data_IF_797288841114
#
_entry.id   IF_797288841114
#
_cell.length_a   1.000
_cell.length_b   1.000
_cell.length_c   1.000
_cell.angle_alpha   90.00
_cell.angle_beta   90.00
_cell.angle_gamma   90.00
#
_symmetry.space_group_name_H-M   'P 1'
#
loop_
_entity.id
_entity.type
_entity.pdbx_description
1 polymer ?
#
# COMPACT_ATOMS: atom_id res chain seq x y z
N UNK A 1 38.97 11.75 -3.09
CA UNK A 1 38.67 11.56 -4.54
C UNK A 1 37.59 11.09 -4.68
N UNK A 2 36.98 12.07 -5.68
CA UNK A 2 35.16 11.88 -5.93
C UNK A 2 34.99 10.87 -7.23
N UNK A 3 33.83 10.95 -7.49
CA UNK A 3 33.40 9.42 -8.35
C UNK A 3 33.39 10.22 -9.40
N UNK A 4 33.85 11.64 -10.21
CA UNK A 4 34.48 12.00 -11.39
C UNK A 4 35.79 11.62 -11.55
N UNK A 5 36.82 12.34 -10.57
CA UNK A 5 37.97 11.80 -10.27
C UNK A 5 38.05 10.24 -11.09
N UNK A 6 37.66 9.45 -10.31
CA UNK A 6 37.72 7.88 -10.57
C UNK A 6 37.25 7.73 -12.01
N UNK A 7 36.63 8.00 -12.57
CA UNK A 7 35.52 7.85 -14.09
C UNK A 7 37.11 8.70 -14.82
N UNK A 8 37.25 9.97 -14.56
CA UNK A 8 38.95 10.43 -15.47
C UNK A 8 39.72 9.32 -15.21
N UNK A 9 40.22 9.50 -14.08
CA UNK A 9 41.16 8.08 -13.79
C UNK A 9 41.36 6.74 -14.53
N UNK A 10 39.91 6.18 -15.13
CA UNK A 10 39.27 4.85 -15.20
C UNK A 10 39.28 5.00 -17.18
N UNK A 11 39.74 6.87 -17.78
CA UNK A 11 39.55 7.23 -19.50
C UNK A 11 37.77 7.27 -19.58
N UNK A 12 36.86 7.27 -18.73
CA UNK A 12 35.59 7.88 -19.07
C UNK A 12 35.34 9.05 -19.16
N UNK A 13 35.33 10.17 -19.52
CA UNK A 13 34.97 11.34 -19.72
C UNK A 13 33.58 11.68 -19.40
N UNK A 14 32.91 12.39 -18.70
CA UNK A 14 31.87 13.02 -18.46
C UNK A 14 31.19 14.22 -18.79
N UNK A 15 29.98 14.35 -19.48
CA UNK A 15 29.89 16.38 -19.72
C UNK A 15 28.50 16.14 -18.63
N UNK A 16 29.25 17.40 -18.62
CA UNK A 16 27.89 18.16 -17.37
C UNK A 16 26.66 18.13 -18.22
N UNK A 17 25.51 17.72 -17.38
CA UNK A 17 24.49 17.53 -17.96
C UNK A 17 23.12 18.66 -17.27
N UNK A 18 23.15 18.99 -16.10
CA UNK A 18 22.38 19.77 -15.71
C UNK A 18 23.08 20.60 -14.01
N UNK A 19 23.15 21.38 -13.80
CA UNK A 19 23.33 22.49 -12.75
C UNK A 19 22.61 22.25 -11.55
N UNK A 20 21.26 21.32 -11.30
CA UNK A 20 20.64 21.29 -10.01
C UNK A 20 21.33 20.31 -9.13
N UNK A 21 21.37 20.41 -7.99
CA UNK A 21 22.03 19.33 -6.68
C UNK A 21 23.36 19.43 -7.06
N UNK A 22 23.98 20.46 -7.25
CA UNK A 22 25.58 19.76 -6.86
C UNK A 22 25.95 19.46 -8.29
N UNK A 23 25.20 19.48 -9.38
CA UNK A 23 25.92 19.00 -11.10
C UNK A 23 24.87 17.57 -10.78
N UNK A 24 24.56 17.18 -12.36
CA UNK A 24 24.25 15.91 -13.14
C UNK A 24 25.56 15.69 -14.21
N UNK A 25 25.89 14.69 -14.81
CA UNK A 25 27.39 14.93 -15.23
C UNK A 25 26.61 13.52 -15.99
N UNK A 26 26.58 13.46 -17.03
CA UNK A 26 26.37 11.75 -17.94
C UNK A 26 27.48 11.50 -19.29
N UNK A 27 27.57 10.34 -19.99
CA UNK A 27 28.60 10.05 -20.41
C UNK A 27 28.66 8.37 -20.83
N UNK A 28 29.13 7.51 -21.42
CA UNK A 28 29.65 6.27 -21.81
C UNK A 28 29.75 5.47 -20.65
N UNK A 29 28.87 4.23 -20.63
CA UNK A 29 28.86 3.26 -19.30
C UNK A 29 30.28 2.87 -19.39
N UNK A 30 30.75 2.77 -18.00
CA UNK A 30 31.82 2.07 -17.72
C UNK A 30 31.64 0.40 -18.19
N UNK A 31 30.58 -0.14 -18.13
CA UNK A 31 30.11 -1.75 -17.61
C UNK A 31 29.49 -1.94 -19.24
N UNK A 32 28.84 -1.64 -19.91
CA UNK A 32 27.90 -1.25 -20.98
C UNK A 32 28.33 -0.82 -21.85
N UNK A 33 28.89 0.37 -21.85
CA UNK A 33 29.12 1.63 -23.07
C UNK A 33 27.76 2.41 -23.27
N UNK A 34 28.09 2.76 -24.25
CA UNK A 34 26.50 4.09 -25.19
C UNK A 34 27.29 5.23 -25.04
N UNK A 35 26.49 6.14 -25.27
CA UNK A 35 26.80 7.14 -25.49
C UNK A 35 26.84 8.42 -24.36
N UNK A 36 25.40 8.25 -23.40
CA UNK A 36 24.86 9.51 -22.40
C UNK A 36 24.24 8.66 -21.24
N UNK A 37 24.15 7.07 -21.33
CA UNK A 37 23.34 5.71 -20.42
C UNK A 37 23.74 6.14 -19.08
N UNK A 38 25.22 6.44 -18.72
CA UNK A 38 25.45 6.93 -17.98
C UNK A 38 25.51 8.36 -16.70
N UNK A 39 24.40 8.08 -15.51
CA UNK A 39 24.50 9.23 -15.07
C UNK A 39 25.52 9.28 -13.32
N UNK A 40 26.31 10.38 -13.69
CA UNK A 40 26.79 10.93 -11.90
C UNK A 40 26.34 11.86 -11.44
N UNK A 41 26.23 11.72 -9.94
CA UNK A 41 25.91 12.87 -8.90
C UNK A 41 27.11 13.52 -7.84
N UNK A 42 28.30 14.04 -8.23
CA UNK A 42 30.00 13.99 -7.88
C UNK A 42 29.20 14.63 -6.56
N UNK A 43 28.54 15.40 -6.02
CA UNK A 43 28.37 15.72 -4.79
C UNK A 43 27.67 14.89 -3.56
N UNK A 44 26.63 13.55 -3.87
CA UNK A 44 26.61 12.68 -3.35
C UNK A 44 27.43 11.61 -3.85
N UNK A 45 28.17 11.66 -4.36
CA UNK A 45 29.23 10.07 -4.74
C UNK A 45 28.25 9.02 -5.74
N UNK A 46 27.01 9.32 -6.34
CA UNK A 46 26.34 8.29 -6.98
C UNK A 46 26.49 8.13 -8.22
N UNK A 47 25.86 7.01 -8.68
CA UNK A 47 25.95 6.92 -10.59
C UNK A 47 24.80 5.91 -10.39
N UNK A 48 24.19 5.94 -11.68
CA UNK A 48 23.50 5.07 -12.71
C UNK A 48 23.43 4.78 -13.62
N UNK A 49 23.11 3.84 -14.51
CA UNK A 49 23.22 3.56 -15.51
C UNK A 49 21.72 3.08 -16.36
N UNK A 50 21.09 4.31 -17.06
CA UNK A 50 19.94 3.63 -17.79
C UNK A 50 19.87 2.54 -18.53
N UNK A 51 20.76 1.71 -18.85
CA UNK A 51 21.14 0.66 -20.55
C UNK A 51 21.13 -0.88 -19.32
N UNK A 52 22.35 -0.39 -18.51
CA UNK A 52 22.17 -1.62 -17.69
C UNK A 52 22.54 -1.73 -16.30
N UNK A 53 21.19 -0.61 -15.89
CA UNK A 53 21.07 -0.75 -14.56
C UNK A 53 21.64 -0.87 -13.40
N UNK A 54 23.30 -0.90 -13.86
CA UNK A 54 23.95 -1.10 -12.62
C UNK A 54 23.86 0.39 -11.72
N UNK A 55 23.96 0.50 -10.60
CA UNK A 55 24.00 2.25 -9.34
C UNK A 55 24.74 1.60 -8.32
N UNK A 56 25.20 2.75 -7.85
CA UNK A 56 25.76 2.97 -6.19
C UNK A 56 26.72 3.79 -6.21
N UNK A 57 27.42 3.59 -4.95
CA UNK A 57 28.48 5.11 -4.72
C UNK A 57 30.12 4.31 -5.38
N UNK A 58 30.98 5.48 -4.95
CA UNK A 58 31.74 5.74 -5.42
C UNK A 58 32.70 4.19 -4.59
N UNK A 59 32.34 3.42 -3.50
CA UNK A 59 32.94 2.13 -2.90
C UNK A 59 32.47 1.20 -4.09
N UNK A 60 30.78 1.28 -4.38
CA UNK A 60 30.49 0.26 -5.44
C UNK A 60 30.89 0.39 -6.43
N UNK A 61 31.30 1.73 -7.09
CA UNK A 61 31.94 1.81 -8.42
C UNK A 61 33.32 0.50 -8.25
N UNK A 62 34.20 1.25 -7.07
CA UNK A 62 35.29 0.83 -7.35
C UNK A 62 35.52 -1.09 -7.41
N UNK A 63 34.51 -1.41 -6.67
CA UNK A 63 33.99 -3.08 -5.89
C UNK A 63 34.00 -3.53 -7.37
N UNK A 64 32.95 -2.83 -8.67
CA UNK A 64 32.34 -3.36 -9.88
C UNK A 64 33.18 -3.56 -10.97
N UNK A 65 34.12 -2.45 -10.54
CA UNK A 65 34.95 -1.81 -11.63
C UNK A 65 36.49 -2.54 -12.13
N UNK A 66 36.57 -2.59 -10.27
CA UNK A 66 38.38 -2.56 -9.86
C UNK A 66 38.24 -4.39 -9.19
N UNK A 67 37.33 -4.80 -9.50
CA UNK A 67 37.40 -6.23 -8.43
C UNK A 67 37.91 -5.93 -6.60
N UNK A 68 37.61 -4.96 -6.24
CA UNK A 68 38.48 -4.74 -4.58
C UNK A 68 37.50 -4.83 -4.03
N UNK A 69 37.41 -5.42 -2.58
CA UNK A 69 36.87 -5.47 -1.57
C UNK A 69 36.64 -4.05 -0.90
N UNK A 70 35.55 -4.16 0.21
CA UNK A 70 34.95 -3.30 0.40
C UNK A 70 36.33 -2.36 1.34
N UNK A 71 36.63 -3.17 1.87
CA UNK A 71 38.09 -2.57 2.80
C UNK A 71 39.14 -2.07 1.63
N UNK A 72 39.42 -2.62 1.17
CA UNK A 72 40.67 -2.16 -0.26
C UNK A 72 39.15 -0.99 -0.62
N UNK A 73 38.58 -0.95 -0.96
CA UNK A 73 37.80 0.48 -1.63
C UNK A 73 37.98 1.58 -0.86
N UNK A 74 37.54 1.28 0.38
CA UNK A 74 37.78 2.30 1.68
C UNK A 74 38.93 2.66 1.92
N UNK A 75 40.07 1.80 1.74
CA UNK A 75 41.00 2.26 2.45
C UNK A 75 41.93 3.13 0.85
N UNK A 76 41.34 2.45 -0.32
CA UNK A 76 41.76 3.45 -1.68
C UNK A 76 41.08 5.05 -1.48
N UNK A 77 39.88 4.90 -0.98
CA UNK A 77 39.22 6.09 -0.77
C UNK A 77 40.07 7.44 0.37
N UNK A 78 40.85 6.67 0.93
CA UNK A 78 41.05 7.26 2.29
C UNK A 78 40.50 7.10 3.19
N UNK A 79 39.68 6.17 3.76
CA UNK A 79 38.37 6.27 4.56
C UNK A 79 38.91 5.12 5.29
N UNK A 80 38.64 5.45 6.55
CA UNK A 80 38.22 4.09 7.58
C UNK A 80 37.57 3.77 6.98
N UNK A 81 37.30 1.78 7.08
CA UNK A 81 36.43 0.86 6.82
C UNK A 81 35.78 0.98 7.82
N UNK A 82 35.42 1.42 8.87
CA UNK A 82 35.20 1.90 10.07
C UNK A 82 34.52 0.41 10.84
N UNK A 83 34.73 0.15 11.67
CA UNK A 83 34.79 -0.94 12.71
C UNK A 83 33.17 -0.99 12.29
N UNK A 84 32.80 -2.20 11.72
CA UNK A 84 30.91 -2.84 11.19
C UNK A 84 30.39 -2.63 12.14
N UNK A 85 29.91 -1.58 12.15
CA UNK A 85 28.61 -1.08 13.17
C UNK A 85 27.72 -2.43 12.72
N UNK A 86 27.65 -3.34 13.69
CA UNK A 86 26.83 -4.22 13.76
C UNK A 86 25.35 -3.66 13.19
N UNK A 87 24.65 -3.52 12.02
CA UNK A 87 23.69 -3.14 11.93
C UNK A 87 22.50 -3.18 12.57
N UNK A 88 22.15 -2.54 13.26
CA UNK A 88 21.65 -2.14 14.51
C UNK A 88 20.50 -3.57 13.97
N UNK A 89 20.41 -4.46 14.79
CA UNK A 89 19.76 -5.54 14.50
C UNK A 89 18.39 -4.80 14.42
N UNK A 90 18.13 -5.66 13.14
CA UNK A 90 16.50 -5.31 12.44
C UNK A 90 15.40 -5.20 13.52
N UNK A 91 15.41 -3.66 13.81
CA UNK A 91 14.36 -3.29 14.66
C UNK A 91 13.23 -3.93 14.81
N UNK A 92 13.05 -5.10 15.74
CA UNK A 92 12.03 -6.09 15.29
C UNK A 92 10.78 -5.21 15.82
N UNK A 93 10.00 -5.22 14.14
CA UNK A 93 8.88 -3.98 14.19
C UNK A 93 7.16 -4.51 15.61
N UNK A 94 7.10 -3.33 15.81
CA UNK A 94 6.31 -3.75 17.20
C UNK A 94 4.75 -2.84 16.47
N UNK A 95 3.93 -3.60 16.83
CA UNK A 95 2.61 -2.51 16.05
C UNK A 95 2.17 -0.91 16.91
N UNK A 96 1.77 -0.54 16.23
CA UNK A 96 1.53 1.02 17.01
C UNK A 96 0.07 0.91 17.22
N UNK A 97 -0.31 1.97 17.90
CA UNK A 97 -1.84 2.01 18.00
C UNK A 97 -2.49 3.32 17.10
N UNK A 98 -3.65 2.84 16.37
CA UNK A 98 -3.72 3.91 15.43
C UNK A 98 -4.77 5.07 16.40
N UNK A 99 -4.38 6.34 16.13
CA UNK A 99 -5.02 7.60 16.58
C UNK A 99 -6.48 7.63 16.27
N UNK A 100 -7.12 7.40 17.11
CA UNK A 100 -8.98 8.02 16.97
C UNK A 100 -9.11 9.71 16.56
N UNK A 101 -9.72 9.88 15.87
CA UNK A 101 -10.39 11.03 15.85
C UNK A 101 -11.09 11.62 16.61
N UNK A 102 -10.58 13.01 16.77
CA UNK A 102 -11.41 13.40 18.34
C UNK A 102 -13.51 13.74 18.13
N UNK A 103 -13.90 13.99 18.81
CA UNK A 103 -15.12 14.03 19.10
C UNK A 103 -15.68 15.36 17.78
N UNK A 104 -15.43 15.78 17.94
CA UNK A 104 -15.74 17.53 16.75
C UNK A 104 -15.35 16.67 15.42
N UNK A 105 -14.41 16.12 15.19
CA UNK A 105 -13.56 15.86 13.61
C UNK A 105 -14.43 14.62 13.21
N UNK A 106 -15.01 13.66 14.33
CA UNK A 106 -15.90 12.69 13.51
C UNK A 106 -17.43 13.22 13.36
N UNK A 107 -18.14 13.83 14.71
CA UNK A 107 -19.36 14.48 14.11
C UNK A 107 -19.67 15.67 13.11
N UNK A 108 -18.09 16.57 12.33
CA UNK A 108 -18.50 16.99 11.30
C UNK A 108 -17.85 15.96 10.01
N UNK A 109 -17.68 15.24 10.28
CA UNK A 109 -16.95 14.06 9.07
C UNK A 109 -18.44 13.01 8.53
N UNK A 110 -18.90 12.72 10.12
CA UNK A 110 -20.39 12.05 9.86
C UNK A 110 -21.75 13.51 9.09
N UNK A 111 -21.67 14.09 9.50
CA UNK A 111 -22.50 15.22 8.99
C UNK A 111 -22.28 15.57 7.20
N UNK A 112 -20.78 15.76 7.08
CA UNK A 112 -20.46 15.40 5.34
C UNK A 112 -20.55 14.53 5.08
N UNK A 113 -20.60 12.96 5.33
CA UNK A 113 -21.21 12.06 5.11
C UNK A 113 -22.17 11.78 4.72
N UNK A 114 -22.88 12.37 5.43
CA UNK A 114 -24.71 11.63 5.20
C UNK A 114 -25.22 13.04 4.05
N UNK A 115 -24.25 13.89 3.78
CA UNK A 115 -24.54 14.89 2.77
C UNK A 115 -24.47 14.35 1.33
N UNK A 116 -23.12 13.58 1.31
CA UNK A 116 -22.54 12.96 -0.05
C UNK A 116 -22.95 11.80 -0.42
N UNK A 117 -23.54 11.02 0.80
CA UNK A 117 -24.10 9.79 0.28
C UNK A 117 -25.38 10.09 -0.19
N UNK A 118 -26.47 11.11 0.06
CA UNK A 118 -27.57 11.50 -1.01
C UNK A 118 -27.11 12.13 -1.84
N UNK A 119 -26.13 13.11 -2.15
CA UNK A 119 -25.30 13.31 -3.16
C UNK A 119 -24.68 12.22 -4.16
N UNK A 120 -24.52 10.73 -4.06
CA UNK A 120 -23.85 9.43 -4.61
C UNK A 120 -25.83 9.08 -5.14
N UNK A 121 -26.89 9.26 -4.46
CA UNK A 121 -27.59 8.47 -4.97
C UNK A 121 -28.83 9.69 -5.42
N UNK A 122 -28.53 10.52 -5.67
CA UNK A 122 -28.93 11.57 -6.72
C UNK A 122 -28.80 11.94 -8.37
N UNK A 123 -29.00 12.21 -9.12
CA UNK A 123 -28.80 12.34 -10.53
C UNK A 123 -27.32 12.33 -10.66
N UNK A 124 -27.03 13.14 -9.94
CA UNK A 124 -25.42 13.82 -10.20
C UNK A 124 -24.53 13.36 -9.81
N UNK A 125 -24.72 11.69 -8.77
CA UNK A 125 -24.05 10.82 -8.22
C UNK A 125 -24.26 9.54 -9.68
N UNK A 126 -25.14 9.65 -10.52
CA UNK A 126 -25.20 8.36 -11.14
C UNK A 126 -23.98 8.03 -12.04
N UNK A 127 -22.73 8.86 -12.67
CA UNK A 127 -22.17 8.02 -13.52
C UNK A 127 -21.17 7.56 -12.69
N UNK A 128 -20.94 7.95 -11.14
CA UNK A 128 -20.11 7.31 -10.14
C UNK A 128 -20.33 5.96 -9.54
N UNK A 129 -21.68 6.16 -9.91
CA UNK A 129 -22.55 4.41 -9.27
C UNK A 129 -22.68 3.66 -10.18
N UNK A 130 -22.61 4.11 -11.74
CA UNK A 130 -22.33 3.45 -12.50
C UNK A 130 -21.07 2.94 -13.00
N UNK A 131 -20.10 3.54 -12.40
CA UNK A 131 -18.43 3.40 -12.29
C UNK A 131 -17.89 2.29 -11.48
N UNK A 132 -19.35 2.43 -10.35
CA UNK A 132 -18.35 1.40 -8.89
C UNK A 132 -19.38 0.25 -9.14
N UNK A 133 -20.72 0.13 -10.01
CA UNK A 133 -20.87 -1.08 -10.12
C UNK A 133 -20.17 -1.81 -11.49
N UNK A 134 -19.98 -0.86 -12.83
CA UNK A 134 -19.41 -1.61 -13.54
C UNK A 134 -18.03 -2.27 -13.82
N UNK A 135 -17.32 -1.07 -13.55
CA UNK A 135 -15.91 -1.43 -13.05
C UNK A 135 -15.25 -1.77 -11.83
N UNK A 136 -16.15 -1.61 -10.58
CA UNK A 136 -15.48 -2.24 -9.33
C UNK A 136 -16.42 -2.97 -8.84
N UNK A 137 -17.43 -3.73 -9.47
CA UNK A 137 -18.22 -4.83 -9.40
C UNK A 137 -18.85 -4.36 -8.28
N UNK A 138 -19.20 -3.63 -7.13
CA UNK A 138 -20.05 -3.51 -6.23
C UNK A 138 -21.62 -3.25 -6.63
N UNK A 139 -22.24 -3.99 -6.02
CA UNK A 139 -23.57 -3.80 -5.91
C UNK A 139 -24.15 -2.12 -5.01
N UNK A 140 -25.01 -2.22 -5.30
CA UNK A 140 -25.85 -0.67 -5.12
C UNK A 140 -26.16 -1.30 -3.37
N UNK A 141 -26.51 -2.74 -2.73
CA UNK A 141 -26.48 -3.14 -1.59
C UNK A 141 -25.03 -2.65 -1.29
N UNK A 142 -24.31 -3.23 -1.49
CA UNK A 142 -22.66 -3.42 -1.06
C UNK A 142 -22.65 -1.87 -0.80
N UNK A 143 -22.51 -0.61 -1.77
CA UNK A 143 -22.12 0.80 -2.22
C UNK A 143 -23.16 1.38 -0.90
N UNK A 144 -23.88 1.21 -0.89
CA UNK A 144 -25.02 1.87 0.69
C UNK A 144 -24.31 0.92 2.22
N UNK A 145 -24.08 -0.48 2.29
CA UNK A 145 -23.48 -1.17 3.42
C UNK A 145 -21.78 -0.64 3.79
N UNK A 146 -21.03 -0.40 2.53
CA UNK A 146 -19.69 0.88 2.76
C UNK A 146 -20.16 2.19 2.78
N UNK A 147 -21.75 2.84 2.96
CA UNK A 147 -21.72 4.17 2.95
C UNK A 147 -21.38 4.93 2.38
N UNK A 148 -20.67 4.37 0.98
CA UNK A 148 -20.09 5.47 0.10
C UNK A 148 -20.70 6.79 -0.18
N UNK A 149 -20.17 7.60 -0.35
CA UNK A 149 -20.82 8.89 -0.73
C UNK A 149 -19.82 9.72 -1.61
N UNK A 150 -20.51 10.73 -2.44
CA UNK A 150 -20.33 11.26 -3.89
C UNK A 150 -20.05 13.14 -3.56
N UNK A 151 -18.80 13.87 -3.01
CA UNK A 151 -18.38 15.26 -2.57
C UNK A 151 -18.35 15.63 -4.81
N UNK A 152 -19.41 16.62 -4.92
CA UNK A 152 -19.29 17.41 -6.10
C UNK A 152 -17.95 18.25 -6.58
N UNK A 153 -17.80 18.85 -5.43
CA UNK A 153 -16.74 20.04 -5.37
C UNK A 153 -15.48 20.11 -4.44
N UNK A 154 -14.41 20.95 -3.99
CA UNK A 154 -13.84 21.01 -3.20
C UNK A 154 -14.41 21.83 -2.14
N UNK A 155 -14.05 21.09 -0.35
CA UNK A 155 -14.48 22.16 0.44
C UNK A 155 -13.11 22.79 1.16
N UNK A 156 -13.46 24.04 1.19
CA UNK A 156 -11.84 24.36 2.37
C UNK A 156 -12.95 24.47 3.91
N UNK A 157 -12.50 24.15 5.01
CA UNK A 157 -13.19 24.36 6.37
C UNK A 157 -12.02 24.81 6.92
N UNK A 158 -12.54 25.43 7.90
CA UNK A 158 -11.37 26.27 9.25
C UNK A 158 -10.98 24.39 9.76
N UNK A 159 -9.81 24.55 9.90
CA UNK A 159 -8.93 23.49 10.82
C UNK A 159 -9.75 23.41 12.18
N UNK A 160 -9.81 25.08 12.84
CA UNK A 160 -10.30 24.57 14.41
C UNK A 160 -11.69 24.35 14.52
N UNK A 161 -12.69 24.24 13.67
CA UNK A 161 -13.78 23.74 13.85
C UNK A 161 -13.77 21.87 14.25
N UNK A 162 -12.95 21.52 13.44
CA UNK A 162 -12.61 19.83 13.22
C UNK A 162 -11.56 19.64 14.53
N UNK A 163 -11.18 20.70 15.32
CA UNK A 163 -10.15 20.21 16.61
C UNK A 163 -8.70 19.68 15.73
N UNK A 164 -8.28 20.30 14.60
CA UNK A 164 -7.35 20.21 13.76
C UNK A 164 -6.18 21.74 14.53
N UNK A 165 -5.35 20.89 14.73
CA UNK A 165 -3.62 21.75 14.96
C UNK A 165 -3.60 23.52 13.59
N UNK A 166 -3.75 24.40 13.80
CA UNK A 166 -3.40 25.59 13.03
C UNK A 166 -2.29 24.86 11.89
N UNK A 167 -2.45 24.91 10.52
CA UNK A 167 -1.61 25.02 9.27
C UNK A 167 -1.13 25.78 8.92
N UNK A 168 0.23 26.68 9.21
CA UNK A 168 0.81 27.96 8.52
C UNK A 168 1.91 27.63 7.49
N UNK A 169 1.36 27.57 6.48
CA UNK A 169 2.53 28.21 4.98
C UNK A 169 2.76 29.43 4.83
N UNK A 170 3.73 29.69 4.46
CA UNK A 170 4.10 31.22 4.06
C UNK A 170 3.30 32.25 4.69
N UNK A 171 3.80 31.75 6.34
CA UNK A 171 3.01 33.02 7.25
C UNK A 171 1.32 33.30 7.08
N UNK A 172 0.36 32.14 6.08
CA UNK A 172 -0.87 31.81 5.97
C UNK A 172 -1.46 30.54 6.41
N UNK A 173 -2.21 31.12 7.23
CA UNK A 173 -3.30 29.77 7.79
C UNK A 173 -4.24 29.11 6.59
N UNK A 174 -3.91 27.69 6.22
CA UNK A 174 -4.00 26.66 5.38
C UNK A 174 -5.63 26.06 6.04
N UNK A 175 -6.73 25.86 5.03
CA UNK A 175 -8.21 25.54 5.32
C UNK A 175 -7.95 24.01 6.03
N UNK A 176 -8.91 23.21 6.36
CA UNK A 176 -8.92 21.42 5.81
C UNK A 176 -9.25 21.70 4.34
N UNK A 177 -8.55 20.83 3.85
CA UNK A 177 -9.21 20.70 2.00
C UNK A 177 -9.39 19.38 2.30
N UNK A 178 -11.41 19.50 1.34
CA UNK A 178 -11.92 17.88 1.14
C UNK A 178 -12.37 17.99 0.16
N UNK A 179 -11.37 17.28 -0.69
CA UNK A 179 -11.51 17.25 -2.37
C UNK A 179 -13.18 16.45 -3.08
N UNK A 180 -13.25 17.07 -4.02
CA UNK A 180 -14.61 16.62 -4.46
C UNK A 180 -13.90 15.28 -5.10
N UNK A 181 -15.20 14.42 -5.34
CA UNK A 181 -14.64 12.85 -5.50
C UNK A 181 -15.44 11.67 -4.83
N UNK A 182 -15.23 10.85 -5.14
CA UNK A 182 -15.81 9.42 -4.04
C UNK A 182 -15.17 9.71 -3.18
N UNK A 183 -16.28 9.69 -2.04
CA UNK A 183 -15.81 9.62 -0.68
C UNK A 183 -15.99 8.03 -0.02
N UNK A 184 -14.81 7.79 0.43
CA UNK A 184 -14.45 6.55 0.88
C UNK A 184 -14.51 6.29 2.56
N UNK A 185 -15.40 5.87 3.48
CA UNK A 185 -15.04 6.36 4.79
C UNK A 185 -14.97 5.02 5.55
N UNK A 186 -14.00 4.94 6.26
CA UNK A 186 -13.77 3.99 7.57
C UNK A 186 -15.07 4.57 8.81
N UNK A 187 -15.60 3.70 8.82
CA UNK A 187 -16.35 3.80 10.39
C UNK A 187 -16.05 2.41 11.44
N UNK A 188 -16.35 3.00 12.52
CA UNK A 188 -16.21 2.09 13.69
C UNK A 188 -16.75 2.50 14.46
N UNK A 189 -17.24 1.32 15.16
CA UNK A 189 -18.28 1.85 16.49
C UNK A 189 -19.90 2.64 16.11
N UNK A 190 -20.12 2.59 14.59
CA UNK A 190 -21.02 3.75 14.26
C UNK A 190 -20.44 5.31 14.07
N UNK A 191 -19.35 5.27 14.10
CA UNK A 191 -18.75 6.45 13.92
C UNK A 191 -17.40 6.93 13.00
N UNK A 192 -17.72 7.50 11.98
CA UNK A 192 -16.78 8.19 11.03
C UNK A 192 -14.85 7.97 11.59
N UNK A 193 -14.37 7.50 10.93
CA UNK A 193 -12.81 7.56 11.86
C UNK A 193 -12.00 8.11 10.71
N UNK A 194 -11.93 7.77 9.84
CA UNK A 194 -11.48 8.19 8.08
C UNK A 194 -12.49 8.61 7.27
N UNK A 195 -12.23 9.43 6.20
CA UNK A 195 -12.26 10.21 5.03
C UNK A 195 -11.38 9.72 4.32
N UNK A 196 -11.33 9.20 3.50
CA UNK A 196 -10.68 8.98 1.99
C UNK A 196 -10.96 9.58 0.95
N UNK A 197 -11.00 10.20 -0.08
CA UNK A 197 -11.58 11.02 -1.65
C UNK A 197 -10.91 10.13 -2.56
N UNK A 198 -11.04 9.59 -3.66
CA UNK A 198 -11.53 9.07 -4.79
C UNK A 198 -11.20 10.14 -5.53
N UNK A 199 -10.24 11.31 -6.43
CA UNK A 199 -10.41 12.72 -6.61
C UNK A 199 -10.63 12.28 -8.19
N UNK A 200 -11.65 13.07 -8.47
CA UNK A 200 -12.50 13.02 -9.90
C UNK A 200 -11.22 13.33 -11.00
N UNK A 201 -10.80 14.71 -10.80
CA UNK A 201 -9.50 15.16 -11.46
C UNK A 201 -8.04 15.43 -10.59
N UNK A 202 -7.89 14.58 -10.33
CA UNK A 202 -6.40 14.57 -9.44
C UNK A 202 -5.46 15.67 -10.34
N UNK A 203 -5.07 15.92 -11.37
CA UNK A 203 -4.01 16.64 -12.12
C UNK A 203 -3.04 15.92 -12.13
N UNK A 204 -2.05 16.74 -11.39
CA UNK A 204 -0.42 16.17 -11.26
C UNK A 204 -0.79 15.63 -9.90
N UNK A 205 -1.75 15.73 -9.22
CA UNK A 205 -1.47 15.20 -7.57
C UNK A 205 -2.45 14.36 -7.33
N UNK A 206 -1.70 13.42 -5.98
CA UNK A 206 -2.42 12.37 -6.11
C UNK A 206 -3.94 12.17 -6.01
N UNK A 207 -4.20 11.08 -6.70
CA UNK A 207 -5.59 10.60 -7.00
C UNK A 207 -6.03 10.13 -5.44
N UNK A 208 -5.67 9.94 -4.40
CA UNK A 208 -6.58 9.54 -3.30
C UNK A 208 -5.97 10.86 -2.40
N UNK A 209 -6.84 11.27 -1.80
CA UNK A 209 -6.94 12.06 -0.68
C UNK A 209 -7.17 11.33 0.71
N UNK A 210 -6.68 11.11 1.75
CA UNK A 210 -6.77 10.85 3.11
C UNK A 210 -7.21 12.38 4.02
N UNK A 211 -8.31 12.72 3.90
CA UNK A 211 -8.72 13.98 5.06
C UNK A 211 -7.80 13.95 6.36
N UNK A 212 -7.12 15.34 6.46
CA UNK A 212 -6.13 15.49 7.44
C UNK A 212 -7.30 15.07 9.03
N UNK A 213 -6.27 14.60 9.77
CA UNK A 213 -7.40 13.98 10.92
C UNK A 213 -7.55 12.45 11.21
N UNK A 214 -7.50 12.21 9.87
CA UNK A 214 -8.10 10.69 9.72
C UNK A 214 -7.77 9.54 10.82
N UNK A 215 -8.15 8.68 11.08
CA UNK A 215 -7.53 7.86 11.89
C UNK A 215 -6.60 6.61 10.56
N UNK A 216 -5.33 6.39 10.64
CA UNK A 216 -4.61 5.50 9.83
C UNK A 216 -5.08 3.87 10.12
N UNK A 217 -6.45 3.53 10.61
CA UNK A 217 -6.28 1.91 11.01
C UNK A 217 -6.50 1.30 9.97
N UNK A 218 -6.47 0.23 9.40
CA UNK A 218 -6.61 -0.79 8.48
C UNK A 218 -8.49 -0.80 8.55
N UNK A 219 -8.80 -1.12 7.12
CA UNK A 219 -10.19 -1.24 7.23
C UNK A 219 -10.66 -2.58 7.32
N UNK A 220 -11.41 -3.09 8.12
CA UNK A 220 -11.44 -4.25 8.47
C UNK A 220 -12.99 -4.81 8.36
N UNK A 221 -13.48 -5.81 6.98
CA UNK A 221 -14.93 -5.89 7.12
C UNK A 221 -14.88 -7.93 7.26
N UNK A 222 -16.36 -8.03 8.24
CA UNK A 222 -16.31 -9.63 8.33
C UNK A 222 -15.18 -9.73 9.56
N UNK A 223 -15.58 -9.35 10.39
CA UNK A 223 -14.43 -10.08 11.72
C UNK A 223 -14.60 -11.26 12.36
N UNK A 224 -14.20 -11.92 12.89
CA UNK A 224 -14.25 -13.58 13.29
C UNK A 224 -14.34 -14.79 12.57
N UNK A 225 -13.71 -14.73 11.32
CA UNK A 225 -13.73 -15.35 10.55
C UNK A 225 -12.45 -15.81 10.59
N UNK A 226 -12.53 -17.68 10.00
CA UNK A 226 -10.85 -18.16 10.37
C UNK A 226 -10.13 -17.79 9.28
N UNK A 227 -10.22 -16.97 8.09
CA UNK A 227 -9.00 -16.67 7.12
C UNK A 227 -9.45 -15.12 6.98
N UNK A 228 -8.25 -14.54 6.72
CA UNK A 228 -8.07 -13.23 6.13
C UNK A 228 -7.35 -12.91 4.99
N UNK A 229 -8.08 -11.94 4.00
CA UNK A 229 -7.58 -11.69 2.81
C UNK A 229 -6.88 -9.60 3.45
N UNK A 230 -5.29 -9.64 2.68
CA UNK A 230 -5.38 -8.56 2.83
C UNK A 230 -5.07 -7.87 1.30
N UNK A 231 -5.69 -6.85 1.23
CA UNK A 231 -5.67 -6.07 -0.04
C UNK A 231 -5.24 -4.40 0.23
N UNK A 232 -5.07 -3.75 -0.66
CA UNK A 232 -4.47 -2.41 -0.88
C UNK A 232 -5.49 -1.36 -1.20
N UNK A 233 -6.32 -1.80 -1.35
CA UNK A 233 -7.76 -0.55 -1.63
C UNK A 233 -9.11 -1.10 -1.01
N UNK A 234 -9.51 -0.10 -0.24
CA UNK A 234 -11.10 -0.61 0.54
C UNK A 234 -11.79 -0.87 -0.60
N UNK A 235 -12.03 -0.23 -1.89
CA UNK A 235 -12.66 -0.58 -2.94
C UNK A 235 -12.68 -2.36 -2.94
N UNK A 236 -11.63 -2.73 -3.49
CA UNK A 236 -11.61 -4.53 -3.72
C UNK A 236 -11.88 -5.07 -2.08
N UNK A 237 -11.49 -4.58 -1.06
CA UNK A 237 -11.91 -4.94 0.65
C UNK A 237 -13.74 -5.14 -0.07
N UNK A 238 -14.11 -4.38 -0.19
CA UNK A 238 -15.82 -4.37 -0.05
C UNK A 238 -16.35 -5.38 -1.60
N UNK A 239 -15.29 -5.23 -2.37
CA UNK A 239 -15.82 -6.31 -3.64
C UNK A 239 -15.57 -7.74 -3.05
N UNK A 240 -14.58 -7.96 -2.58
CA UNK A 240 -14.36 -9.45 -2.16
C UNK A 240 -15.38 -9.81 -0.80
N UNK A 241 -15.61 -8.49 0.14
CA UNK A 241 -15.79 -9.09 1.19
C UNK A 241 -18.15 -9.09 0.62
N UNK A 242 -18.18 -8.76 -0.56
CA UNK A 242 -19.62 -8.90 -1.14
C UNK A 242 -19.74 -10.34 -2.04
N UNK A 243 -18.84 -10.82 -2.38
CA UNK A 243 -18.79 -12.41 -2.95
C UNK A 243 -18.43 -13.64 -1.92
N UNK A 244 -17.47 -13.03 -1.34
CA UNK A 244 -16.87 -14.58 -0.02
C UNK A 244 -16.79 -13.52 1.22
N UNK A 245 -17.47 -12.81 1.47
CA UNK A 245 -17.78 -12.40 3.20
C UNK A 245 -18.21 -12.93 4.02
N UNK A 246 -18.73 -14.38 3.72
CA UNK A 246 -19.40 -15.50 4.58
C UNK A 246 -18.08 -15.80 4.73
N UNK A 247 -17.17 -16.16 3.93
CA UNK A 247 -15.97 -17.23 4.49
C UNK A 247 -14.70 -16.78 4.78
N UNK A 248 -14.31 -15.29 4.42
CA UNK A 248 -13.69 -14.60 4.85
C UNK A 248 -13.24 -13.07 5.48
N UNK A 249 -12.48 -12.72 6.10
CA UNK A 249 -11.95 -11.52 6.68
C UNK A 249 -11.39 -10.60 5.81
N UNK A 250 -11.84 -9.72 5.06
CA UNK A 250 -11.07 -8.61 4.07
C UNK A 250 -10.28 -7.23 5.11
N UNK A 251 -9.32 -7.40 4.69
CA UNK A 251 -8.47 -6.23 5.21
C UNK A 251 -7.77 -5.14 4.41
N UNK A 252 -8.06 -4.12 4.66
CA UNK A 252 -7.28 -3.07 3.04
C UNK A 252 -6.42 -2.00 3.95
N UNK A 253 -5.35 -1.82 3.66
CA UNK A 253 -4.23 -1.66 4.54
C UNK A 253 -4.19 -0.32 3.64
N UNK A 254 -4.88 0.52 2.89
CA UNK A 254 -4.76 1.91 2.07
C UNK A 254 -3.01 1.90 0.96
N UNK A 255 -2.40 0.91 1.29
CA UNK A 255 -1.17 0.96 0.48
C UNK A 255 -0.67 -0.32 0.66
N UNK A 256 0.17 -0.69 -0.36
CA UNK A 256 1.10 -1.65 -0.18
C UNK A 256 2.28 -1.85 1.24
N UNK A 257 2.55 -0.85 1.32
CA UNK A 257 3.84 -0.52 2.25
C UNK A 257 3.24 -0.16 3.39
N UNK A 258 1.87 -0.23 4.39
CA UNK A 258 1.46 -0.06 5.36
C UNK A 258 1.54 -1.53 6.38
N UNK A 259 1.69 -1.23 7.65
CA UNK A 259 1.85 -2.30 8.05
C UNK A 259 0.51 -2.26 9.20
N UNK A 260 0.12 -3.50 9.98
CA UNK A 260 -1.00 -3.84 10.82
C UNK A 260 -0.22 -2.79 11.67
N UNK A 261 -1.89 -2.34 12.34
CA UNK A 261 -2.17 -1.61 13.96
C UNK A 261 -2.07 -2.29 14.74
N UNK A 262 -2.01 -1.95 16.22
CA UNK A 262 -2.02 -3.24 17.30
C UNK A 262 -3.29 -4.13 17.29
N UNK A 263 -4.26 -3.46 17.17
CA UNK A 263 -5.80 -4.49 16.85
C UNK A 263 -6.09 -4.90 15.79
N UNK A 264 -5.53 -4.84 14.63
CA UNK A 264 -5.51 -5.95 13.27
C UNK A 264 -4.19 -6.76 13.19
N UNK A 265 -3.01 -6.07 14.02
CA UNK A 265 -1.77 -7.37 14.38
C UNK A 265 -2.82 -8.25 15.62
N UNK A 266 -2.71 -8.36 16.61
CA UNK A 266 -3.76 -9.02 17.43
C UNK A 266 -4.97 -9.90 17.22
N UNK A 267 -5.51 -9.06 15.65
CA UNK A 267 -6.83 -10.46 14.91
C UNK A 267 -6.11 -11.50 13.90
N UNK A 268 -4.84 -10.80 13.50
CA UNK A 268 -4.10 -11.46 12.73
C UNK A 268 -2.93 -12.35 12.95
N UNK A 269 -2.61 -12.28 14.54
CA UNK A 269 -1.99 -13.15 15.12
C UNK A 269 -2.70 -14.75 15.05
N UNK A 270 -4.03 -14.19 15.45
CA UNK A 270 -5.13 -15.44 15.82
C UNK A 270 -5.78 -16.06 14.61
N UNK A 271 -5.26 -15.31 13.31
CA UNK A 271 -6.25 -15.61 12.34
C UNK A 271 -5.32 -16.82 11.63
N UNK A 272 -6.02 -17.90 11.32
CA UNK A 272 -5.07 -19.34 11.17
C UNK A 272 -4.84 -19.27 9.32
N UNK A 273 -5.51 -18.49 8.05
CA UNK A 273 -5.26 -18.39 7.25
C UNK A 273 -4.90 -16.97 6.81
N UNK A 274 -3.78 -16.21 6.09
CA UNK A 274 -3.85 -15.06 5.62
C UNK A 274 -3.15 -15.05 4.38
N UNK A 275 -4.46 -14.83 3.32
CA UNK A 275 -4.30 -14.57 2.10
C UNK A 275 -3.27 -12.91 1.69
N UNK A 276 -1.57 -12.74 1.58
CA UNK A 276 -1.78 -11.91 0.79
C UNK A 276 -1.78 -11.49 -0.76
N UNK A 277 -3.04 -10.22 -0.70
CA UNK A 277 -3.29 -10.05 -2.21
C UNK A 277 -2.84 -8.66 -2.30
N UNK A 278 -1.75 -8.09 -1.78
CA UNK A 278 -1.19 -6.55 -2.16
C UNK A 278 -0.55 -6.53 -3.22
N UNK A 279 -0.95 -5.87 -3.97
CA UNK A 279 0.03 -5.20 -5.73
C UNK A 279 1.20 -5.47 -5.32
N UNK A 280 1.63 -5.72 -6.36
CA UNK A 280 3.03 -6.16 -7.07
C UNK A 280 4.08 -5.42 -8.07
N UNK A 281 3.45 -4.37 -8.26
CA UNK A 281 4.49 -3.37 -9.49
C UNK A 281 4.96 -2.23 -9.13
N UNK A 282 5.27 -2.24 -7.98
CA UNK A 282 6.11 -1.36 -7.05
C UNK A 282 7.58 -1.74 -6.24
N UNK A 283 8.71 -1.70 -6.47
CA UNK A 283 9.94 -1.82 -5.70
C UNK A 283 9.59 -1.81 -4.31
N UNK A 284 8.68 -1.09 -3.63
CA UNK A 284 8.56 -0.64 -2.35
C UNK A 284 7.68 -2.38 -1.73
N UNK A 285 6.78 -3.12 -3.26
CA UNK A 285 6.40 -4.15 -2.58
C UNK A 285 6.50 -5.34 -2.21
N UNK A 286 7.84 -5.35 -2.77
CA UNK A 286 8.85 -6.47 -2.56
C UNK A 286 8.99 -6.54 -1.17
N UNK A 287 9.62 -5.23 -0.73
CA UNK A 287 9.71 -5.14 0.83
C UNK A 287 8.32 -5.90 2.07
N UNK A 288 7.24 -4.96 1.44
CA UNK A 288 6.17 -5.25 2.16
C UNK A 288 6.17 -6.66 2.15
N UNK A 289 6.24 -8.03 1.04
CA UNK A 289 5.58 -8.97 1.21
C UNK A 289 6.78 -9.88 2.16
N UNK A 290 8.28 -9.49 2.09
CA UNK A 290 9.12 -10.08 3.21
C UNK A 290 8.57 -9.99 4.24
N UNK A 291 7.86 -8.49 4.68
CA UNK A 291 7.66 -8.46 6.32
C UNK A 291 6.09 -9.30 6.80
N UNK A 292 5.25 -9.76 5.90
CA UNK A 292 4.14 -10.38 5.98
C UNK A 292 4.66 -12.10 6.61
N UNK A 293 5.38 -13.02 5.60
CA UNK A 293 5.90 -14.06 5.61
C UNK A 293 6.58 -14.45 7.28
N UNK A 294 7.52 -13.36 7.39
CA UNK A 294 8.38 -13.25 9.15
C UNK A 294 7.91 -12.86 9.56
N UNK A 295 6.56 -11.66 9.88
CA UNK A 295 5.40 -11.43 11.02
C UNK A 295 4.84 -12.49 11.46
N UNK A 296 4.13 -13.31 10.41
CA UNK A 296 3.63 -14.14 10.43
C UNK A 296 3.25 -15.68 10.50
N UNK A 297 4.69 -16.03 9.80
CA UNK A 297 4.95 -17.28 9.48
C UNK A 297 3.94 -18.02 8.39
N UNK A 298 4.23 -19.22 8.35
CA UNK A 298 3.60 -20.18 7.12
C UNK A 298 1.79 -20.04 7.39
N UNK A 299 1.48 -19.42 7.38
CA UNK A 299 -0.19 -19.36 7.76
C UNK A 299 -0.41 -17.89 6.75
N UNK A 300 0.82 -17.22 5.94
CA UNK A 300 0.62 -16.41 5.28
C UNK A 300 0.81 -17.35 3.54
N UNK A 301 -0.30 -17.02 2.84
CA UNK A 301 -0.17 -17.12 1.33
C UNK A 301 0.18 -16.09 0.61
N UNK A 302 0.87 -16.17 -0.07
CA UNK A 302 0.88 -15.06 -1.19
C UNK A 302 -0.01 -15.39 -2.53
N UNK A 303 -1.41 -14.30 -2.44
CA UNK A 303 -2.55 -14.92 -2.74
C UNK A 303 -2.92 -13.26 -4.25
N UNK A 304 -1.84 -13.29 -4.91
CA UNK A 304 -2.15 -12.00 -6.06
C UNK A 304 -3.15 -12.39 -7.30
N UNK A 305 -4.15 -11.55 -7.20
CA UNK A 305 -5.17 -11.02 -7.95
C UNK A 305 -4.65 -11.89 -9.66
N UNK A 306 -5.60 -12.63 -9.90
CA UNK A 306 -5.24 -13.42 -11.31
C UNK A 306 -5.76 -12.22 -12.32
N UNK A 307 -5.00 -12.44 -13.63
CA UNK A 307 -5.49 -11.78 -14.74
C UNK A 307 -6.21 -10.32 -14.15
N UNK A 308 -5.61 -9.74 -13.45
CA UNK A 308 -5.71 -8.20 -13.40
C UNK A 308 -4.71 -7.59 -12.36
N UNK A 309 -4.69 -6.26 -11.80
CA UNK A 309 -3.60 -5.48 -10.72
C UNK A 309 -4.22 -6.07 -9.23
N UNK A 310 -5.42 -5.93 -9.92
CA UNK A 310 -6.58 -5.66 -8.23
C UNK A 310 -7.22 -6.66 -8.43
N UNK A 311 -8.27 -7.32 -7.72
CA UNK A 311 -9.55 -7.60 -7.59
C UNK A 311 -10.43 -7.29 -8.56
N UNK A 312 -10.51 -5.97 -8.29
CA UNK A 312 -11.70 -5.74 -9.68
C UNK A 312 -10.96 -5.41 -10.87
N UNK A 313 -9.74 -5.39 -11.40
CA UNK A 313 -9.63 -5.62 -12.42
C UNK A 313 -9.69 -6.97 -13.04
N UNK A 314 -9.10 -8.15 -11.65
CA UNK A 314 -9.28 -9.25 -12.44
C UNK A 314 -10.75 -10.17 -12.21
N UNK A 315 -11.93 -9.66 -11.68
CA UNK A 315 -13.32 -9.77 -12.19
C UNK A 315 -13.67 -9.22 -13.28
N UNK A 316 -13.24 -8.25 -13.39
CA UNK A 316 -13.84 -7.69 -15.01
C UNK A 316 -13.08 -8.63 -16.04
N UNK A 317 -12.09 -9.33 -15.64
CA UNK A 317 -11.29 -9.82 -16.60
C UNK A 317 -11.34 -11.43 -16.95
N UNK A 318 -12.73 -11.42 -15.80
CA UNK A 318 -13.44 -12.96 -15.78
C UNK A 318 -13.09 -13.72 -14.71
N UNK A 319 -12.41 -13.40 -13.47
CA UNK A 319 -12.19 -14.04 -12.16
C UNK A 319 -12.93 -13.80 -11.48
N UNK A 320 -13.62 -15.20 -11.40
CA UNK A 320 -14.67 -15.72 -9.76
C UNK A 320 -13.90 -14.92 -8.64
N UNK A 321 -13.94 -14.27 -8.02
CA UNK A 321 -14.00 -13.44 -6.84
C UNK A 321 -13.79 -15.10 -5.87
N UNK A 322 -14.86 -15.55 -5.13
CA UNK A 322 -15.60 -16.25 -4.68
C UNK A 322 -14.78 -17.40 -4.36
N UNK A 323 -14.37 -18.13 -6.05
CA UNK A 323 -13.26 -19.23 -6.63
C UNK A 323 -12.00 -19.11 -6.08
N UNK A 324 -11.74 -17.89 -6.75
CA UNK A 324 -10.39 -17.70 -6.12
C UNK A 324 -10.08 -17.55 -4.59
N UNK A 325 -11.39 -16.82 -4.10
CA UNK A 325 -10.77 -16.82 -2.30
C UNK A 325 -10.86 -18.58 -2.02
N UNK A 326 -11.27 -18.74 -2.17
CA UNK A 326 -11.99 -20.50 -1.82
C UNK A 326 -10.45 -21.53 -1.81
N UNK A 327 -10.10 -20.98 -3.43
CA UNK A 327 -9.00 -21.64 -3.82
C UNK A 327 -7.66 -20.94 -2.92
N UNK A 328 -7.35 -19.74 -2.52
CA UNK A 328 -6.55 -19.18 -2.21
C UNK A 328 -6.74 -19.84 -0.32
N UNK A 329 -7.84 -20.70 0.30
CA UNK A 329 -8.05 -21.05 1.62
C UNK A 329 -7.60 -22.25 1.36
N UNK A 330 -7.93 -23.49 0.60
CA UNK A 330 -8.04 -24.53 0.33
C UNK A 330 -6.71 -25.33 -0.40
N UNK A 331 -6.30 -24.55 -1.58
CA UNK A 331 -5.36 -24.77 -2.40
C UNK A 331 -6.27 -26.04 -3.40
N UNK A 332 -5.50 -26.54 -3.89
CA UNK A 332 -6.19 -27.58 -5.07
C UNK A 332 -6.69 -28.70 -4.18
N UNK A 333 -7.16 -28.35 -2.75
CA UNK A 333 -7.46 -30.22 -2.32
C UNK A 333 -9.09 -29.72 -2.03
N UNK A 334 -9.94 -30.12 -3.31
CA UNK A 334 -11.09 -30.51 -3.25
C UNK A 334 -11.66 -31.33 -2.19
N UNK A 335 -10.93 -32.49 -1.57
CA UNK A 335 -12.07 -33.34 0.14
C UNK A 335 -11.70 -32.57 1.23
N UNK A 336 -10.37 -31.43 1.15
CA UNK A 336 -10.36 -30.48 2.24
C UNK A 336 -11.65 -29.48 2.38
N UNK A 337 -11.55 -29.35 0.91
CA UNK A 337 -13.09 -28.46 0.72
C UNK A 337 -14.64 -28.97 0.87
N UNK A 338 -14.44 -30.05 0.26
CA UNK A 338 -15.86 -30.87 0.58
C UNK A 338 -16.16 -30.42 2.12
N UNK A 339 -15.21 -31.64 2.64
CA UNK A 339 -15.39 -31.59 4.40
C UNK A 339 -15.70 -29.90 5.17
N UNK A 340 -14.57 -28.81 4.41
CA UNK A 340 -15.70 -27.67 5.03
C UNK A 340 -17.01 -27.56 4.70
N UNK A 341 -17.40 -27.28 3.61
CA UNK A 341 -18.63 -27.84 3.24
C UNK A 341 -19.70 -28.35 4.03
N UNK A 342 -19.17 -29.98 4.26
CA UNK A 342 -20.58 -30.71 4.87
C UNK A 342 -19.90 -29.86 6.50
N UNK A 343 -19.15 -29.47 6.94
CA UNK A 343 -19.10 -29.41 8.51
C UNK A 343 -19.38 -27.86 8.57
N UNK A 344 -19.96 -27.34 8.00
CA UNK A 344 -20.23 -25.94 7.96
C UNK A 344 -21.89 -26.00 7.67
N UNK A 345 -22.35 -26.93 6.70
CA UNK A 345 -23.86 -27.18 6.83
C UNK A 345 -24.68 -27.60 7.46
N UNK A 346 -23.59 -28.65 7.81
CA UNK A 346 -24.21 -29.40 9.07
C UNK A 346 -24.68 -29.05 10.67
N UNK A 347 -24.26 -27.58 10.77
CA UNK A 347 -24.66 -26.95 11.73
C UNK A 347 -23.87 -27.38 12.91
N UNK A 348 -22.57 -28.10 13.05
CA UNK A 348 -21.96 -28.63 14.21
C UNK A 348 -20.48 -27.88 14.69
N UNK A 349 -20.00 -26.99 14.01
CA UNK A 349 -18.74 -26.36 14.05
C UNK A 349 -18.78 -24.47 13.68
N UNK A 350 -17.93 -24.23 14.47
CA UNK A 350 -17.65 -22.48 13.66
C UNK A 350 -16.91 -22.89 12.46
N UNK A 351 -16.74 -21.84 11.72
CA UNK A 351 -15.87 -22.20 10.71
C UNK A 351 -14.75 -21.46 10.98
N UNK A 352 -13.99 -21.57 12.21
CA UNK A 352 -12.64 -21.55 12.75
C UNK A 352 -12.75 -22.99 13.44
N UNK A 353 -13.62 -23.72 13.77
CA UNK A 353 -13.17 -25.36 14.16
C UNK A 353 -13.10 -25.79 12.77
N UNK A 354 -13.77 -25.75 12.10
CA UNK A 354 -13.54 -26.30 10.36
C UNK A 354 -12.44 -26.36 10.30
N UNK A 355 -11.77 -25.11 10.00
CA UNK A 355 -10.49 -24.49 9.14
C UNK A 355 -9.33 -25.53 10.40
N UNK A 356 -9.28 -25.28 11.40
CA UNK A 356 -8.53 -25.70 12.36
C UNK A 356 -8.29 -27.56 12.40
N UNK A 357 -9.10 -27.87 12.13
CA UNK A 357 -9.49 -29.56 12.19
C UNK A 357 -9.20 -29.75 10.73
N UNK A 358 -9.37 -29.14 9.65
CA UNK A 358 -8.60 -29.62 8.19
C UNK A 358 -6.75 -29.09 8.21
N UNK A 359 -6.53 -28.50 9.08
CA UNK A 359 -4.77 -27.96 8.48
C UNK A 359 -4.09 -28.70 9.89
N UNK A 360 -4.50 -30.03 10.03
CA UNK A 360 -3.63 -31.08 11.22
C UNK A 360 -3.97 -32.19 9.74
#
# INVERSE_FOLDING_TARGET
MNILDLLHTDGHMMKKAATTNGGEYCGPCPFCGGKDRFRVWPESGRYWCRGCNKQGDTIQYLRDKRGLSFQDACSFLGRDPGERKDKPAATTWTPKESKTPGEPWRRNASAFLDVVIKNLWAPSGAPVRQWLNAEKGLSDETIKKARLGYSRADLFEPRASWSLSANVIDGKERKLWIPGGLVIPFIHNGDVHRLRIRRDNPGDGSRYVVVSGSSPAPLMIGRDKAAAVIVESEIDAWLISQEAGDLIMTISMGNAQAKPDTATHTILKDTPIILNSLDTDDAGAKAAWKFWPETYGGKVRRWPAIHGKDASAARLNGLNIREWIIAGMFGDDEKTFERFCIQTIDGGLSDREAINLIGR
#
